data_IF_553227123772
#
_entry.id   IF_553227123772
#
_cell.length_a   1.000
_cell.length_b   1.000
_cell.length_c   1.000
_cell.angle_alpha   90.00
_cell.angle_beta   90.00
_cell.angle_gamma   90.00
#
_symmetry.space_group_name_H-M   'P 1'
#
loop_
_entity.id
_entity.type
_entity.pdbx_description
1 polymer ?
#
# COMPACT_ATOMS: atom_id res chain seq x y z
N UNK A 1 -21.45 -2.11 -10.93
CA UNK A 1 -21.07 -0.39 -11.50
C UNK A 1 -19.24 -1.04 -11.29
N UNK A 2 -18.29 -0.09 -12.00
CA UNK A 2 -17.12 -0.78 -12.26
C UNK A 2 -16.59 -0.50 -11.08
N UNK A 3 -15.38 -1.31 -10.90
CA UNK A 3 -14.55 -1.38 -10.19
C UNK A 3 -13.06 -0.74 -9.80
N UNK A 4 -13.60 0.55 -10.90
CA UNK A 4 -13.05 1.62 -10.82
C UNK A 4 -12.25 2.45 -9.80
N UNK A 5 -13.30 2.85 -8.88
CA UNK A 5 -12.44 3.09 -7.40
C UNK A 5 -11.37 2.51 -6.72
N UNK A 6 -11.49 1.05 -6.87
CA UNK A 6 -10.12 0.15 -6.39
C UNK A 6 -9.13 0.33 -7.10
N UNK A 7 -9.42 -0.13 -8.84
CA UNK A 7 -8.07 0.39 -9.87
C UNK A 7 -7.67 1.67 -9.33
N UNK A 8 -8.04 2.50 -9.02
CA UNK A 8 -8.00 4.16 -8.63
C UNK A 8 -7.10 3.86 -7.56
N UNK A 9 -7.48 3.57 -6.50
CA UNK A 9 -6.45 3.31 -5.22
C UNK A 9 -5.54 2.41 -5.05
N UNK A 10 -5.39 1.47 -6.15
CA UNK A 10 -4.49 0.74 -6.22
C UNK A 10 -3.15 1.41 -6.95
N UNK A 11 -3.76 2.07 -7.79
CA UNK A 11 -2.58 3.22 -8.42
C UNK A 11 -2.12 3.89 -8.09
N UNK A 12 -2.84 4.80 -7.00
CA UNK A 12 -2.28 6.05 -6.16
C UNK A 12 -1.44 5.33 -5.19
N UNK A 13 -1.30 3.99 -5.03
CA UNK A 13 -0.53 3.48 -3.70
C UNK A 13 0.42 2.90 -4.92
N UNK A 14 0.60 2.35 -5.89
CA UNK A 14 1.84 2.53 -6.47
C UNK A 14 2.83 3.11 -7.29
N UNK A 15 2.00 4.69 -7.39
CA UNK A 15 2.75 6.17 -7.26
C UNK A 15 3.23 6.11 -6.29
N UNK A 16 2.66 6.15 -4.77
CA UNK A 16 3.52 6.50 -3.75
C UNK A 16 4.60 5.75 -3.70
N UNK A 17 4.45 4.47 -3.77
CA UNK A 17 5.65 3.56 -3.36
C UNK A 17 6.94 3.59 -4.51
N UNK A 18 6.41 3.96 -5.65
CA UNK A 18 7.94 4.70 -6.49
C UNK A 18 8.05 5.92 -6.26
N UNK A 19 7.14 7.01 -5.88
CA UNK A 19 8.09 7.68 -5.00
C UNK A 19 8.62 7.65 -4.26
N UNK A 20 8.35 7.02 -2.67
CA UNK A 20 8.98 6.14 -1.61
C UNK A 20 10.30 5.68 -2.07
N UNK A 21 10.63 5.08 -3.00
CA UNK A 21 11.70 4.43 -3.90
C UNK A 21 12.82 5.29 -4.30
N UNK A 22 12.61 6.70 -5.11
CA UNK A 22 13.42 7.20 -5.40
C UNK A 22 13.92 7.86 -4.37
N UNK A 23 13.24 8.56 -2.88
CA UNK A 23 13.89 9.31 -1.85
C UNK A 23 14.88 8.26 -1.05
N UNK A 24 13.93 6.97 -0.69
CA UNK A 24 15.07 6.20 -0.33
C UNK A 24 16.27 5.95 -0.92
N UNK A 25 16.67 5.41 -2.85
CA UNK A 25 17.51 5.91 -3.17
C UNK A 25 18.57 7.18 -3.22
N UNK A 26 18.04 8.08 -2.93
CA UNK A 26 18.59 9.57 -2.80
C UNK A 26 19.28 9.69 -1.37
N UNK A 27 18.75 9.24 -0.74
CA UNK A 27 18.59 9.18 0.85
C UNK A 27 20.15 7.96 0.89
N UNK A 28 20.43 7.11 0.33
CA UNK A 28 21.64 6.06 0.16
C UNK A 28 22.91 6.87 -0.70
N UNK A 29 22.55 7.83 -1.45
CA UNK A 29 23.00 8.66 -2.15
C UNK A 29 23.94 9.16 -1.35
N UNK A 30 23.20 10.15 -0.43
CA UNK A 30 23.66 10.72 0.63
C UNK A 30 24.39 10.63 1.63
N UNK A 31 23.93 9.04 1.87
CA UNK A 31 24.63 8.52 2.51
C UNK A 31 26.24 8.07 2.63
N UNK A 32 26.44 7.62 1.44
CA UNK A 32 27.63 7.71 0.62
C UNK A 32 28.39 8.84 0.67
N UNK A 33 27.95 9.97 -0.40
CA UNK A 33 28.45 11.36 -0.44
C UNK A 33 28.74 11.78 1.11
N UNK A 34 28.18 11.83 2.30
CA UNK A 34 28.41 12.25 3.77
C UNK A 34 29.73 10.86 3.69
N UNK A 35 29.47 9.71 3.79
CA UNK A 35 30.95 9.14 4.33
C UNK A 35 32.08 9.29 3.38
N UNK A 36 32.22 9.31 2.20
CA UNK A 36 33.46 10.01 1.43
C UNK A 36 33.63 10.96 1.84
N UNK A 37 33.22 11.72 1.98
CA UNK A 37 33.49 13.34 2.46
C UNK A 37 33.80 13.22 3.58
N UNK A 38 33.75 12.62 4.67
CA UNK A 38 33.99 12.51 5.98
C UNK A 38 35.29 11.74 5.91
N UNK A 39 36.00 10.82 5.33
CA UNK A 39 37.06 10.28 4.91
C UNK A 39 38.22 11.10 4.23
N UNK A 40 37.53 11.67 3.25
CA UNK A 40 38.63 12.88 2.58
C UNK A 40 38.76 14.19 3.57
N UNK A 41 37.99 14.75 4.64
CA UNK A 41 38.26 15.61 5.19
C UNK A 41 39.15 15.40 6.73
N UNK A 42 39.11 14.02 7.05
CA UNK A 42 40.13 13.53 7.79
C UNK A 42 41.52 14.11 7.21
N UNK A 43 41.56 13.07 6.26
CA UNK A 43 42.87 13.13 5.27
C UNK A 43 43.34 14.50 5.22
N UNK A 44 42.29 15.74 4.65
CA UNK A 44 42.54 16.65 4.53
C UNK A 44 43.57 17.87 5.69
N UNK A 45 42.30 17.42 7.01
CA UNK A 45 42.47 17.90 8.18
C UNK A 45 44.11 17.74 8.66
N UNK A 46 44.42 15.91 8.06
CA UNK A 46 45.46 15.73 9.11
C UNK A 46 46.98 16.49 8.53
N UNK A 47 46.85 16.91 6.90
CA UNK A 47 47.78 17.23 5.74
C UNK A 47 47.82 18.46 6.13
N UNK A 48 46.84 18.93 6.54
CA UNK A 48 46.97 20.76 6.80
C UNK A 48 47.55 20.93 7.99
N UNK A 49 47.74 20.15 9.04
CA UNK A 49 48.42 20.06 10.26
C UNK A 49 49.96 19.58 9.85
N UNK A 50 49.89 19.20 9.07
CA UNK A 50 51.33 18.51 8.63
C UNK A 50 52.18 20.16 8.14
N UNK A 51 51.40 20.53 7.19
CA UNK A 51 51.51 21.33 6.61
C UNK A 51 51.86 23.20 7.42
N UNK A 52 51.30 23.61 8.36
CA UNK A 52 50.82 24.10 9.30
C UNK A 52 52.51 24.41 10.40
N UNK A 53 53.18 22.97 10.44
CA UNK A 53 53.99 22.75 10.87
C UNK A 53 55.54 23.15 10.11
N UNK A 54 55.27 22.76 8.51
CA UNK A 54 56.33 22.68 8.04
C UNK A 54 56.50 24.71 7.77
N UNK A 55 54.84 25.12 7.67
CA UNK A 55 54.99 26.49 7.36
C UNK A 55 56.09 27.40 8.52
N UNK A 56 55.43 26.67 10.24
CA UNK A 56 56.70 27.16 11.30
C UNK A 56 57.88 27.31 11.07
N UNK A 57 58.64 25.72 10.24
CA UNK A 57 59.68 25.95 10.06
C UNK A 57 60.51 26.50 8.58
N UNK A 58 59.72 27.50 8.05
CA UNK A 58 59.41 27.85 6.52
C UNK A 58 59.90 27.30 5.28
N UNK A 59 59.36 26.02 5.77
CA UNK A 59 59.73 24.91 4.56
C UNK A 59 58.08 25.03 3.78
N UNK A 60 57.05 25.91 4.40
CA UNK A 60 55.70 26.56 3.53
C UNK A 60 55.18 27.69 3.31
N UNK A 61 54.47 27.96 2.36
CA UNK A 61 54.26 29.55 2.65
C UNK A 61 52.78 29.87 3.14
N UNK A 62 52.44 30.83 3.74
CA UNK A 62 51.18 31.04 4.25
C UNK A 62 50.09 31.13 3.41
N UNK A 63 50.21 31.50 2.01
CA UNK A 63 49.36 31.16 0.90
C UNK A 63 49.07 29.64 0.81
N UNK A 64 49.85 28.53 0.73
CA UNK A 64 49.71 27.49 0.71
C UNK A 64 48.82 26.98 2.13
N UNK A 65 49.05 27.50 3.12
CA UNK A 65 48.04 26.96 4.59
C UNK A 65 47.03 27.44 4.40
N UNK A 66 46.10 28.86 3.44
CA UNK A 66 45.27 29.67 3.21
C UNK A 66 44.73 28.47 2.52
N UNK A 67 45.15 28.41 1.23
CA UNK A 67 44.46 27.66 -0.24
C UNK A 67 43.70 26.04 1.22
N UNK A 68 45.09 25.47 1.32
CA UNK A 68 44.45 24.16 2.71
C UNK A 68 43.69 24.31 3.09
N UNK A 69 43.33 25.25 4.05
CA UNK A 69 42.23 25.88 5.22
C UNK A 69 40.58 26.25 3.86
N UNK A 70 40.70 26.41 2.89
CA UNK A 70 39.73 26.73 1.88
C UNK A 70 39.25 25.70 1.62
N UNK A 71 40.12 25.06 1.06
CA UNK A 71 39.64 23.43 0.80
C UNK A 71 39.04 22.41 1.78
N UNK A 72 39.20 22.36 3.27
CA UNK A 72 38.73 22.17 4.26
C UNK A 72 37.53 22.69 4.67
N UNK A 73 37.48 23.68 4.32
CA UNK A 73 35.87 25.01 4.52
C UNK A 73 34.82 24.42 3.38
N UNK A 74 35.21 24.15 2.14
CA UNK A 74 34.94 23.71 1.01
C UNK A 74 33.94 22.44 1.15
N UNK A 75 34.68 21.55 1.80
CA UNK A 75 34.57 19.96 1.89
C UNK A 75 33.55 19.51 3.28
N UNK A 76 33.58 20.88 4.63
CA UNK A 76 32.59 21.10 5.24
C UNK A 76 31.23 21.51 4.91
N UNK A 77 31.45 22.74 4.19
CA UNK A 77 30.23 23.17 3.08
C UNK A 77 29.17 21.60 2.50
N UNK A 78 30.44 20.65 1.54
CA UNK A 78 29.49 19.95 0.83
C UNK A 78 29.13 19.07 2.02
N UNK A 79 29.84 18.65 3.20
CA UNK A 79 29.39 17.58 4.30
C UNK A 79 27.88 18.08 4.53
N UNK A 80 27.82 19.38 5.55
CA UNK A 80 27.01 19.91 5.71
C UNK A 80 25.46 20.16 4.91
N UNK A 81 25.58 20.02 3.81
CA UNK A 81 24.73 20.07 2.89
C UNK A 81 24.55 18.53 2.73
N UNK A 82 24.97 17.44 2.25
CA UNK A 82 24.86 16.22 1.94
C UNK A 82 23.78 15.90 3.58
N UNK A 83 24.08 16.04 4.49
CA UNK A 83 23.25 15.98 5.66
C UNK A 83 22.11 16.15 5.87
N UNK A 84 22.14 17.75 5.50
CA UNK A 84 20.66 18.42 5.60
C UNK A 84 19.97 17.31 4.45
N UNK A 85 20.67 17.41 2.88
CA UNK A 85 19.82 16.10 2.10
C UNK A 85 19.06 15.27 2.40
N UNK A 86 20.02 14.12 2.94
CA UNK A 86 20.00 13.27 3.84
C UNK A 86 18.82 13.21 4.81
N UNK A 87 18.42 14.14 5.39
CA UNK A 87 17.68 14.76 6.68
C UNK A 87 16.12 15.05 5.82
N UNK A 88 15.91 15.45 4.86
CA UNK A 88 15.07 16.14 4.12
C UNK A 88 14.55 14.93 3.15
N UNK A 89 15.19 13.63 2.72
CA UNK A 89 15.47 12.48 2.30
C UNK A 89 14.53 11.89 3.24
N UNK A 90 14.78 11.77 4.55
CA UNK A 90 14.46 10.52 4.97
C UNK A 90 13.04 11.21 5.82
N UNK A 91 12.58 12.34 5.84
CA UNK A 91 11.12 12.99 6.11
C UNK A 91 10.34 12.76 5.00
N UNK A 92 10.61 12.88 4.14
CA UNK A 92 9.61 12.68 2.90
C UNK A 92 9.76 10.98 2.69
N UNK A 93 10.60 10.72 3.28
CA UNK A 93 10.33 9.14 3.31
C UNK A 93 9.09 8.93 4.27
N UNK A 94 9.10 9.49 5.33
CA UNK A 94 8.55 9.04 6.62
C UNK A 94 7.03 9.91 6.36
N UNK A 95 6.88 10.79 5.44
CA UNK A 95 5.45 11.27 4.82
C UNK A 95 4.52 10.64 3.85
N UNK A 96 5.71 9.93 3.13
CA UNK A 96 4.92 9.03 2.09
C UNK A 96 4.74 7.80 2.63
N UNK A 97 5.51 7.27 3.48
CA UNK A 97 5.12 6.05 4.31
C UNK A 97 3.75 6.02 4.94
N UNK A 98 3.24 7.18 5.55
CA UNK A 98 1.91 7.70 6.44
C UNK A 98 0.94 7.50 5.09
N UNK A 99 1.27 8.37 4.00
CA UNK A 99 0.16 8.20 2.85
C UNK A 99 -0.20 6.76 2.63
N UNK A 100 0.90 5.90 1.98
CA UNK A 100 0.47 4.29 1.87
C UNK A 100 -0.27 4.16 2.45
N UNK A 101 -0.09 4.32 3.79
CA UNK A 101 -1.41 3.41 4.57
C UNK A 101 -2.64 4.26 5.00
N UNK A 102 -2.46 5.08 4.48
CA UNK A 102 -3.78 5.98 3.97
C UNK A 102 -4.17 5.41 3.16
N UNK A 103 -4.06 4.74 1.90
CA UNK A 103 -3.90 4.72 0.69
C UNK A 103 -4.45 3.26 0.87
N UNK A 104 -3.79 1.78 1.40
CA UNK A 104 -3.52 0.78 1.75
C UNK A 104 -5.41 0.94 2.47
N UNK A 105 -5.98 1.63 3.58
CA UNK A 105 -6.97 1.67 4.55
C UNK A 105 -7.81 2.05 3.34
N UNK A 106 -8.06 2.82 2.51
CA UNK A 106 -8.77 3.80 1.61
C UNK A 106 -9.27 2.32 0.31
N UNK A 107 -8.04 1.63 -0.15
CA UNK A 107 -8.19 0.46 -1.11
C UNK A 107 -9.08 -0.55 -0.07
N UNK A 108 -8.54 -1.00 1.34
CA UNK A 108 -9.41 -2.27 1.82
C UNK A 108 -10.57 -1.41 2.00
N UNK A 109 -11.21 -0.03 2.27
CA UNK A 109 -12.56 0.17 2.42
C UNK A 109 -13.41 0.10 1.47
N UNK A 110 -12.81 0.82 0.02
CA UNK A 110 -13.53 0.81 -1.27
C UNK A 110 -13.87 -0.86 -1.70
N UNK A 111 -12.78 -1.54 -1.42
CA UNK A 111 -12.72 -3.17 -1.82
C UNK A 111 -13.86 -4.28 -1.18
N UNK A 112 -14.42 -3.38 0.27
CA UNK A 112 -15.23 -3.88 0.94
C UNK A 112 -16.80 -3.57 0.68
N UNK A 113 -16.65 -2.13 0.38
CA UNK A 113 -17.88 -1.32 -0.29
C UNK A 113 -18.00 -1.57 -1.85
N UNK A 114 -17.69 -2.31 -2.73
CA UNK A 114 -17.28 -2.68 -3.78
C UNK A 114 -18.48 -4.02 -3.85
N UNK A 115 -17.85 -5.07 -2.75
CA UNK A 115 -18.13 -6.56 -2.23
C UNK A 115 -19.88 -6.14 -1.75
N UNK A 116 -19.89 -5.26 -1.03
CA UNK A 116 -21.34 -5.40 -0.25
C UNK A 116 -22.41 -4.96 -1.50
N UNK A 117 -21.84 -4.08 -2.10
CA UNK A 117 -22.51 -3.73 -3.14
C UNK A 117 -22.97 -4.65 -4.20
N UNK A 118 -22.13 -5.41 -4.66
CA UNK A 118 -22.66 -6.49 -5.58
C UNK A 118 -22.90 -7.40 -5.34
N UNK A 119 -22.84 -7.72 -4.01
CA UNK A 119 -23.54 -8.57 -3.00
C UNK A 119 -25.15 -8.17 -2.96
N UNK A 120 -25.47 -6.68 -2.26
CA UNK A 120 -26.85 -6.61 -2.12
C UNK A 120 -27.81 -6.22 -4.12
N UNK A 121 -26.95 -6.31 -4.67
CA UNK A 121 -27.49 -6.33 -6.13
C UNK A 121 -27.53 -7.79 -6.41
N UNK A 122 -27.32 -8.98 -6.24
CA UNK A 122 -27.39 -10.16 -6.10
C UNK A 122 -28.50 -10.73 -5.75
N UNK A 123 -29.06 -10.04 -4.03
CA UNK A 123 -29.84 -10.47 -3.61
C UNK A 123 -31.10 -9.44 -4.06
N UNK A 124 -30.85 -7.99 -4.47
CA UNK A 124 -31.95 -7.72 -5.02
C UNK A 124 -32.75 -8.46 -6.25
N UNK A 125 -32.21 -9.18 -7.11
CA UNK A 125 -32.02 -9.87 -8.43
C UNK A 125 -33.21 -11.01 -7.70
N UNK A 126 -32.39 -11.70 -7.21
CA UNK A 126 -33.34 -13.32 -6.09
C UNK A 126 -34.54 -12.60 -5.74
N UNK A 127 -34.64 -11.65 -5.20
CA UNK A 127 -36.07 -10.27 -4.68
C UNK A 127 -36.92 -10.16 -5.35
N UNK A 128 -36.33 -9.86 -6.61
CA UNK A 128 -37.63 -9.46 -7.59
C UNK A 128 -37.80 -10.63 -8.82
N UNK A 129 -36.87 -11.87 -8.38
CA UNK A 129 -37.23 -13.15 -9.30
C UNK A 129 -38.80 -13.44 -9.52
N UNK A 130 -39.52 -13.04 -10.12
CA UNK A 130 -41.09 -13.80 -10.37
C UNK A 130 -41.51 -15.11 -10.59
N UNK A 131 -40.47 -15.91 -11.28
CA UNK A 131 -40.07 -17.57 -11.43
C UNK A 131 -39.95 -17.92 -9.91
N UNK A 132 -38.70 -17.86 -9.20
CA UNK A 132 -38.22 -18.55 -8.16
C UNK A 132 -39.37 -18.43 -7.25
N UNK A 133 -40.21 -16.90 -6.57
CA UNK A 133 -41.08 -16.70 -6.17
C UNK A 133 -42.34 -17.54 -6.69
N UNK A 134 -42.65 -18.03 -7.60
CA UNK A 134 -43.72 -18.76 -7.74
C UNK A 134 -43.64 -20.12 -7.47
N UNK A 135 -42.40 -20.91 -8.07
CA UNK A 135 -42.13 -22.06 -7.61
C UNK A 135 -42.18 -22.22 -6.00
N UNK A 136 -41.50 -21.40 -5.65
CA UNK A 136 -41.54 -21.28 -3.72
C UNK A 136 -42.71 -21.70 -3.64
N UNK A 137 -43.64 -20.56 -3.60
CA UNK A 137 -45.22 -20.50 -3.22
C UNK A 137 -46.03 -21.76 -3.66
N UNK A 138 -45.78 -22.32 -5.22
CA UNK A 138 -46.13 -23.74 -5.36
C UNK A 138 -45.43 -25.02 -4.33
N UNK A 139 -44.08 -25.15 -4.10
CA UNK A 139 -43.61 -25.58 -3.15
C UNK A 139 -44.26 -25.71 -1.89
N UNK A 140 -44.51 -24.60 -1.48
CA UNK A 140 -45.23 -24.24 0.02
C UNK A 140 -46.80 -24.97 0.07
N UNK A 141 -47.44 -24.79 -1.37
CA UNK A 141 -48.70 -24.97 -0.89
C UNK A 141 -49.36 -26.48 -1.18
N UNK A 142 -48.25 -27.34 -2.02
CA UNK A 142 -48.33 -28.70 -2.05
C UNK A 142 -47.55 -29.51 -0.95
N UNK A 143 -46.99 -28.63 0.08
CA UNK A 143 -46.41 -29.31 1.42
C UNK A 143 -47.40 -29.22 2.98
N UNK A 144 -48.16 -28.11 2.39
CA UNK A 144 -48.96 -27.67 3.07
C UNK A 144 -50.56 -28.77 2.69
N UNK A 145 -50.59 -28.95 1.54
CA UNK A 145 -51.85 -30.24 1.17
C UNK A 145 -51.86 -31.38 1.30
N UNK A 146 -50.50 -31.48 1.33
CA UNK A 146 -49.61 -33.04 2.34
C UNK A 146 -49.95 -33.16 3.80
N UNK A 147 -50.71 -31.85 4.35
CA UNK A 147 -50.90 -32.02 6.01
C UNK A 147 -49.76 -31.78 6.50
N UNK A 148 -48.58 -31.18 5.91
CA UNK A 148 -47.75 -30.30 6.73
C UNK A 148 -48.05 -29.69 8.17
N UNK A 149 -47.01 -29.71 9.61
CA UNK A 149 -47.35 -29.08 10.50
C UNK A 149 -47.80 -27.33 10.60
N UNK A 150 -46.52 -26.77 9.45
CA UNK A 150 -46.04 -25.53 9.30
C UNK A 150 -46.89 -24.69 8.33
N UNK A 151 -48.73 -24.22 8.39
CA UNK A 151 -49.51 -25.08 7.42
C UNK A 151 -48.99 -22.80 6.17
N UNK A 152 -48.42 -21.91 6.86
CA UNK A 152 -48.61 -20.88 6.40
C UNK A 152 -47.45 -20.18 6.20
N UNK A 153 -46.46 -20.10 7.30
CA UNK A 153 -45.14 -19.25 7.87
C UNK A 153 -43.80 -19.63 6.72
N UNK A 154 -44.09 -18.90 5.71
CA UNK A 154 -42.90 -18.59 4.47
C UNK A 154 -41.77 -18.80 5.16
N UNK A 155 -41.35 -18.31 6.16
CA UNK A 155 -40.06 -18.20 6.99
C UNK A 155 -39.79 -19.31 7.85
N UNK A 156 -40.62 -20.07 8.14
CA UNK A 156 -40.27 -21.78 8.63
C UNK A 156 -40.01 -22.67 7.82
N UNK A 157 -41.07 -22.31 6.30
CA UNK A 157 -40.90 -23.47 5.44
C UNK A 157 -39.44 -23.32 4.61
N UNK A 158 -38.68 -21.95 4.35
CA UNK A 158 -37.60 -21.48 3.86
C UNK A 158 -36.36 -21.86 4.96
N UNK A 159 -36.89 -22.09 6.61
CA UNK A 159 -36.07 -22.62 7.23
C UNK A 159 -35.26 -23.99 7.33
N UNK A 160 -36.05 -25.07 6.91
CA UNK A 160 -36.68 -26.31 6.69
C UNK A 160 -35.92 -27.09 5.62
N UNK A 161 -36.38 -26.27 4.66
CA UNK A 161 -36.52 -26.86 2.74
C UNK A 161 -35.28 -25.94 2.11
N UNK A 162 -34.60 -24.97 2.73
CA UNK A 162 -33.55 -24.33 1.94
C UNK A 162 -32.05 -24.94 1.57
N UNK A 163 -31.97 -26.17 2.40
CA UNK A 163 -31.04 -27.30 1.87
C UNK A 163 -31.59 -27.84 0.94
N UNK A 164 -32.80 -28.69 0.46
CA UNK A 164 -33.32 -29.49 -0.46
C UNK A 164 -34.18 -28.73 -1.15
N UNK A 165 -34.10 -27.29 -1.50
CA UNK A 165 -33.94 -26.20 -2.52
C UNK A 165 -33.01 -26.37 -3.15
N UNK A 166 -31.64 -25.72 -2.45
CA UNK A 166 -29.90 -25.33 -3.23
C UNK A 166 -29.42 -26.90 -2.53
N UNK A 167 -29.49 -27.77 -2.97
CA UNK A 167 -28.59 -29.05 -2.31
C UNK A 167 -27.14 -29.01 -2.99
N UNK A 168 -27.29 -28.60 -4.30
CA UNK A 168 -26.14 -28.94 -5.14
C UNK A 168 -25.02 -27.76 -4.85
N UNK A 169 -25.41 -26.69 -4.04
CA UNK A 169 -24.48 -25.70 -3.13
C UNK A 169 -23.24 -26.24 -2.91
N UNK A 170 -22.17 -26.68 -2.89
CA UNK A 170 -20.99 -27.23 -2.48
C UNK A 170 -20.00 -26.08 -1.69
N UNK A 171 -19.00 -26.36 -0.55
CA UNK A 171 -18.44 -25.21 -0.42
C UNK A 171 -17.17 -24.86 -1.45
N UNK A 172 -16.98 -26.46 -1.46
CA UNK A 172 -15.99 -25.92 -3.76
C UNK A 172 -16.67 -25.20 -4.62
N UNK A 173 -17.82 -25.27 -4.63
CA UNK A 173 -18.42 -24.16 -6.14
C UNK A 173 -18.64 -22.87 -5.41
N UNK A 174 -18.45 -22.39 -4.02
CA UNK A 174 -18.22 -21.73 -3.56
C UNK A 174 -17.05 -20.62 -3.52
N UNK A 175 -15.89 -21.88 -3.37
CA UNK A 175 -14.81 -21.19 -3.03
C UNK A 175 -14.40 -21.12 -4.64
N UNK A 176 -14.66 -21.45 -5.94
CA UNK A 176 -14.26 -21.49 -7.02
C UNK A 176 -14.96 -20.20 -7.40
N UNK A 177 -16.19 -19.80 -7.07
CA UNK A 177 -16.99 -18.96 -7.78
C UNK A 177 -15.65 -17.51 -6.78
N UNK A 178 -15.92 -17.62 -5.70
CA UNK A 178 -14.99 -16.54 -5.01
C UNK A 178 -13.61 -16.24 -5.61
N UNK A 179 -12.67 -17.26 -6.07
CA UNK A 179 -11.60 -17.05 -6.71
C UNK A 179 -12.07 -16.80 -8.23
N UNK A 180 -13.02 -17.13 -8.63
CA UNK A 180 -13.76 -16.32 -10.21
C UNK A 180 -14.21 -14.84 -9.96
N UNK A 181 -14.48 -14.47 -8.91
CA UNK A 181 -15.04 -13.18 -8.86
C UNK A 181 -13.71 -12.18 -8.32
N UNK A 182 -12.92 -12.44 -7.76
CA UNK A 182 -11.86 -12.16 -7.32
C UNK A 182 -10.72 -11.73 -8.61
N UNK A 183 -10.68 -13.04 -9.75
CA UNK A 183 -9.78 -12.82 -10.99
C UNK A 183 -10.46 -11.64 -11.63
N UNK A 184 -11.67 -11.89 -11.79
CA UNK A 184 -12.96 -11.26 -13.02
C UNK A 184 -12.94 -9.53 -12.32
N UNK A 185 -12.75 -9.00 -11.25
CA UNK A 185 -12.67 -7.89 -10.49
C UNK A 185 -11.56 -7.46 -10.26
N UNK A 186 -10.29 -8.11 -10.06
CA UNK A 186 -9.30 -7.31 -9.86
C UNK A 186 -8.87 -7.30 -8.06
N UNK A 187 -9.00 -8.32 -7.52
CA UNK A 187 -9.16 -7.84 -5.68
C UNK A 187 -8.40 -8.79 -5.26
#
# INVERSE_FOLDING_TARGET
MSNQAVTAALSAEAELQAKCAKFQEKKRSCDNITAETRAKLANLEHAHTLLERRYICDEATMQQVQASRAEIESERAKLAEAERLKTLAQDAVREIDQQILQAEQATAAARREFCAEQRNQAIAKIKTDTTLRKNLIAAMAAHTGAGGTYTFSASVFATQFVAQILPEISEAEVREAVEKFKRDNGL
#
